data_IF_853045466942
#
_entry.id   IF_853045466942
#
_cell.length_a   1.000
_cell.length_b   1.000
_cell.length_c   1.000
_cell.angle_alpha   90.00
_cell.angle_beta   90.00
_cell.angle_gamma   90.00
#
_symmetry.space_group_name_H-M   'P 1'
#
loop_
_entity.id
_entity.type
_entity.pdbx_description
1 polymer ?
#
# COMPACT_ATOMS: atom_id res chain seq x y z
N UNK A 1 2.27 -25.31 2.87
CA UNK A 1 3.50 -24.87 1.63
C UNK A 1 4.92 -25.59 2.18
N UNK A 2 5.61 -25.87 0.66
CA UNK A 2 7.23 -25.97 1.21
C UNK A 2 7.84 -24.95 1.77
N UNK A 3 7.51 -23.30 1.21
CA UNK A 3 8.01 -22.53 1.99
C UNK A 3 7.72 -22.04 3.48
N UNK A 4 6.23 -22.61 3.78
CA UNK A 4 6.21 -22.62 5.99
C UNK A 4 6.83 -23.44 6.14
N UNK A 5 7.32 -24.95 5.68
CA UNK A 5 8.39 -25.80 5.95
C UNK A 5 9.44 -25.51 5.89
N UNK A 6 9.79 -24.78 5.02
CA UNK A 6 11.54 -24.28 5.36
C UNK A 6 11.92 -23.31 5.84
N UNK A 7 10.89 -22.38 6.47
CA UNK A 7 10.65 -21.05 7.58
C UNK A 7 11.23 -21.90 8.84
N UNK A 8 10.19 -22.98 8.75
CA UNK A 8 10.40 -23.62 10.44
C UNK A 8 11.43 -24.33 10.54
N UNK A 9 11.79 -25.31 9.73
CA UNK A 9 13.17 -25.81 9.57
C UNK A 9 14.56 -24.37 9.61
N UNK A 10 14.43 -23.34 9.33
CA UNK A 10 15.04 -22.41 8.99
C UNK A 10 15.53 -21.89 10.43
N UNK A 11 14.10 -21.27 11.05
CA UNK A 11 13.84 -21.07 12.65
C UNK A 11 14.42 -21.70 13.73
N UNK A 12 14.53 -22.97 13.68
CA UNK A 12 15.18 -23.73 14.62
C UNK A 12 16.34 -23.91 15.30
N UNK A 13 16.55 -23.65 16.57
CA UNK A 13 18.19 -23.37 17.21
C UNK A 13 18.58 -24.77 16.58
N UNK A 14 20.04 -24.41 16.87
CA UNK A 14 21.14 -25.03 16.42
C UNK A 14 21.37 -26.00 17.33
N UNK A 15 20.72 -26.94 17.20
CA UNK A 15 21.17 -28.14 18.64
C UNK A 15 21.75 -29.72 17.37
N UNK A 16 22.61 -29.17 17.44
CA UNK A 16 23.94 -30.62 16.96
C UNK A 16 24.20 -30.36 15.22
N UNK A 17 24.93 -30.79 14.83
CA UNK A 17 25.55 -30.70 13.18
C UNK A 17 24.57 -31.56 12.17
N UNK A 18 23.52 -31.91 12.18
CA UNK A 18 22.49 -32.60 11.79
C UNK A 18 21.57 -31.36 11.87
N UNK A 19 21.25 -30.62 12.71
CA UNK A 19 20.47 -29.11 12.58
C UNK A 19 20.79 -28.40 11.46
N UNK A 20 22.28 -28.32 11.97
CA UNK A 20 22.94 -26.99 11.12
C UNK A 20 22.65 -27.48 9.62
N UNK A 21 23.39 -28.77 8.87
CA UNK A 21 22.70 -29.20 7.36
C UNK A 21 21.37 -28.87 6.88
N UNK A 22 20.60 -29.03 7.49
CA UNK A 22 19.14 -28.98 7.34
C UNK A 22 18.45 -27.50 7.48
N UNK A 23 19.19 -26.79 8.43
CA UNK A 23 18.82 -25.38 8.15
C UNK A 23 20.12 -24.79 6.42
N UNK A 24 20.83 -24.94 6.71
CA UNK A 24 21.69 -24.60 5.03
C UNK A 24 20.46 -25.01 3.92
N UNK A 25 20.20 -26.57 3.91
CA UNK A 25 19.40 -27.11 2.92
C UNK A 25 17.89 -25.81 2.85
N UNK A 26 17.51 -25.63 4.19
CA UNK A 26 16.15 -25.14 4.38
C UNK A 26 16.36 -23.73 3.25
N UNK A 27 17.26 -22.66 4.01
CA UNK A 27 18.11 -22.02 3.25
C UNK A 27 18.11 -21.52 1.60
N UNK A 28 18.95 -22.54 1.28
CA UNK A 28 18.91 -23.00 -0.27
C UNK A 28 17.36 -22.88 -1.15
N UNK A 29 16.72 -23.59 -0.35
CA UNK A 29 15.13 -24.08 -1.01
C UNK A 29 14.29 -22.78 -0.55
N UNK A 30 14.71 -21.85 0.18
CA UNK A 30 13.87 -20.44 0.69
C UNK A 30 14.54 -19.50 -0.34
N UNK A 31 15.70 -19.30 -0.97
CA UNK A 31 16.80 -18.76 -1.73
C UNK A 31 15.87 -18.93 -3.29
N UNK A 32 15.66 -20.34 -3.50
CA UNK A 32 15.17 -20.25 -4.75
C UNK A 32 13.60 -20.56 -5.11
N UNK A 33 13.07 -20.62 -3.68
CA UNK A 33 11.45 -20.07 -3.55
C UNK A 33 11.43 -18.71 -3.93
N UNK A 34 12.72 -17.75 -3.76
CA UNK A 34 12.31 -15.98 -3.54
C UNK A 34 12.05 -15.87 -2.42
N UNK A 35 11.30 -16.41 -1.20
CA UNK A 35 10.74 -15.82 0.30
C UNK A 35 11.18 -14.70 0.74
N UNK A 36 10.67 -13.38 0.27
CA UNK A 36 11.21 -11.81 0.84
C UNK A 36 10.77 -12.55 2.69
N UNK A 37 10.16 -12.84 3.07
CA UNK A 37 9.27 -13.91 4.54
C UNK A 37 11.11 -14.17 5.27
N UNK A 38 11.85 -14.74 4.46
CA UNK A 38 12.83 -15.42 4.95
C UNK A 38 14.39 -14.59 5.21
N UNK A 39 14.68 -13.07 4.34
CA UNK A 39 15.10 -12.06 4.90
C UNK A 39 15.11 -11.34 5.68
N UNK A 40 14.17 -11.37 7.18
CA UNK A 40 14.48 -11.42 8.25
C UNK A 40 15.12 -12.02 9.24
N UNK A 41 14.93 -13.36 8.85
CA UNK A 41 15.73 -14.19 9.59
C UNK A 41 17.04 -14.44 9.25
N UNK A 42 17.54 -14.25 7.63
CA UNK A 42 18.81 -14.06 7.73
C UNK A 42 19.39 -13.42 8.48
N UNK A 43 19.35 -12.32 9.00
CA UNK A 43 20.54 -11.69 9.88
C UNK A 43 20.22 -12.30 10.91
N UNK A 44 19.61 -12.79 11.58
CA UNK A 44 19.74 -13.87 12.88
C UNK A 44 20.45 -14.94 12.27
N UNK A 45 20.05 -15.39 11.51
CA UNK A 45 21.21 -16.66 11.48
C UNK A 45 22.22 -16.51 11.34
N UNK A 46 23.19 -15.58 10.44
CA UNK A 46 24.10 -14.37 10.42
C UNK A 46 24.62 -14.66 12.12
N UNK A 47 24.24 -14.05 12.91
CA UNK A 47 24.75 -13.73 14.27
C UNK A 47 24.94 -14.67 15.16
N UNK A 48 24.10 -15.57 14.88
CA UNK A 48 24.00 -17.30 15.70
C UNK A 48 25.13 -18.21 14.69
N UNK A 49 25.85 -18.46 13.51
CA UNK A 49 26.67 -18.16 13.14
C UNK A 49 27.89 -17.60 13.89
N UNK A 50 28.26 -16.56 13.35
CA UNK A 50 29.34 -16.24 14.31
C UNK A 50 29.13 -16.35 15.76
N UNK A 51 28.25 -16.28 16.42
CA UNK A 51 28.72 -17.11 17.96
C UNK A 51 28.87 -18.47 18.21
N UNK A 52 28.27 -18.98 17.10
CA UNK A 52 28.62 -20.90 16.76
C UNK A 52 30.17 -20.95 16.70
N UNK A 53 30.85 -20.08 16.18
CA UNK A 53 32.26 -19.59 15.86
C UNK A 53 33.13 -19.44 17.14
N UNK A 54 32.56 -18.66 17.81
CA UNK A 54 33.35 -18.60 19.21
C UNK A 54 33.17 -19.51 20.16
N UNK A 55 32.41 -20.45 20.04
CA UNK A 55 32.45 -21.95 20.31
C UNK A 55 32.96 -22.48 20.10
N UNK A 56 33.92 -22.63 19.44
CA UNK A 56 34.60 -23.53 18.10
C UNK A 56 33.77 -24.91 17.85
N UNK A 57 32.60 -24.44 17.39
CA UNK A 57 31.56 -25.50 16.89
C UNK A 57 31.85 -25.73 15.07
N UNK A 58 32.18 -24.70 14.47
CA UNK A 58 32.08 -24.74 13.26
C UNK A 58 33.42 -24.84 12.73
N UNK A 59 34.04 -25.31 12.05
CA UNK A 59 35.78 -24.84 10.76
C UNK A 59 35.57 -23.24 10.03
N UNK A 60 36.52 -22.71 10.13
CA UNK A 60 36.56 -21.77 9.25
C UNK A 60 36.50 -21.89 8.27
N UNK A 61 36.57 -22.85 7.68
CA UNK A 61 36.47 -23.15 6.08
C UNK A 61 34.62 -23.47 5.81
N UNK A 62 34.34 -24.36 6.44
CA UNK A 62 32.93 -24.32 6.80
C UNK A 62 31.96 -23.01 6.55
N UNK A 63 32.41 -21.94 7.73
CA UNK A 63 32.26 -20.28 7.80
C UNK A 63 31.88 -20.04 6.17
N UNK A 64 33.14 -19.87 5.54
CA UNK A 64 33.69 -19.26 4.52
C UNK A 64 32.60 -19.93 3.25
N UNK A 65 32.46 -20.63 3.06
CA UNK A 65 31.33 -21.49 2.38
C UNK A 65 29.95 -21.30 2.42
N UNK A 66 29.56 -21.21 3.75
CA UNK A 66 28.26 -20.66 4.12
C UNK A 66 28.18 -19.27 3.98
N UNK A 67 28.84 -18.51 4.50
CA UNK A 67 28.61 -16.79 4.22
C UNK A 67 28.34 -16.67 2.56
N UNK A 68 29.46 -17.37 1.84
CA UNK A 68 29.26 -17.23 0.24
C UNK A 68 27.69 -17.30 -0.52
N UNK A 69 27.38 -18.83 0.86
CA UNK A 69 25.86 -19.22 -0.20
C UNK A 69 24.84 -17.95 0.73
N UNK A 70 25.02 -17.52 1.52
CA UNK A 70 24.01 -16.87 2.39
C UNK A 70 24.20 -15.25 1.73
N UNK A 71 25.12 -15.36 1.27
CA UNK A 71 25.68 -13.98 0.53
C UNK A 71 24.63 -13.63 -1.26
N UNK A 72 25.14 -15.20 -1.35
CA UNK A 72 24.26 -15.26 -2.67
C UNK A 72 22.62 -15.23 -2.75
N UNK A 73 21.98 -16.66 -1.55
CA UNK A 73 20.63 -16.00 -1.76
C UNK A 73 19.95 -14.78 -0.71
N UNK A 74 21.08 -13.73 -0.29
CA UNK A 74 20.30 -12.57 0.16
C UNK A 74 20.78 -11.63 -1.34
N UNK A 75 21.54 -11.30 -2.11
CA UNK A 75 20.87 -11.15 -3.13
C UNK A 75 20.21 -11.36 -4.32
N UNK A 76 20.16 -12.95 -4.15
CA UNK A 76 18.85 -12.98 -5.21
C UNK A 76 17.32 -12.45 -4.54
N UNK A 77 16.99 -12.51 -2.86
CA UNK A 77 16.14 -12.10 -2.49
C UNK A 77 16.00 -10.83 -2.78
N UNK A 78 17.28 -9.59 -2.58
CA UNK A 78 16.81 -8.19 -2.54
C UNK A 78 16.92 -8.38 -4.17
N UNK A 79 17.17 -8.62 -5.33
CA UNK A 79 16.98 -8.83 -6.40
C UNK A 79 15.72 -8.76 -6.70
N UNK A 80 15.30 -9.83 -6.22
CA UNK A 80 13.64 -9.70 -6.34
C UNK A 80 12.87 -9.04 -5.66
N UNK A 81 13.17 -8.93 -4.53
CA UNK A 81 12.33 -7.32 -3.93
C UNK A 81 12.58 -6.49 -4.62
N UNK A 82 13.71 -5.64 -4.68
CA UNK A 82 13.74 -4.25 -5.99
C UNK A 82 12.68 -4.74 -6.83
N UNK A 83 12.57 -5.80 -7.58
CA UNK A 83 11.69 -5.90 -8.99
C UNK A 83 9.82 -5.86 -8.19
N UNK A 84 9.75 -6.69 -7.38
CA UNK A 84 8.62 -6.69 -6.75
C UNK A 84 7.73 -5.21 -5.99
N UNK A 85 9.03 -4.57 -5.84
CA UNK A 85 8.73 -3.01 -5.09
C UNK A 85 8.48 -2.07 -6.48
N UNK A 86 9.43 -2.22 -6.96
CA UNK A 86 9.37 -1.45 -8.74
C UNK A 86 7.81 -1.55 -9.07
N UNK A 87 7.75 -3.14 -9.33
CA UNK A 87 6.41 -3.37 -10.12
C UNK A 87 5.26 -2.63 -9.46
N UNK A 88 5.48 -2.96 -7.85
CA UNK A 88 4.50 -2.28 -6.96
C UNK A 88 4.41 -0.85 -7.09
N UNK A 89 5.42 -0.16 -7.44
CA UNK A 89 5.48 1.35 -7.17
C UNK A 89 5.06 1.82 -8.47
N UNK A 90 5.39 1.01 -9.78
CA UNK A 90 4.75 1.13 -10.82
C UNK A 90 3.01 1.47 -10.85
N UNK A 91 2.57 0.44 -10.24
CA UNK A 91 1.36 0.03 -10.43
C UNK A 91 0.43 1.22 -9.48
N UNK A 92 1.27 1.61 -8.64
CA UNK A 92 0.37 3.16 -7.18
C UNK A 92 0.55 3.97 -8.57
N UNK A 93 1.61 3.79 -9.05
CA UNK A 93 2.03 5.14 -10.03
C UNK A 93 0.73 5.60 -11.01
N UNK A 94 0.62 4.26 -11.37
CA UNK A 94 -0.59 4.64 -12.58
C UNK A 94 -1.64 4.67 -11.86
N UNK A 95 -1.90 3.85 -11.32
CA UNK A 95 -3.04 4.45 -9.88
C UNK A 95 -3.51 5.74 -9.77
N UNK A 96 -2.52 6.16 -9.04
CA UNK A 96 -2.68 7.33 -8.58
C UNK A 96 -2.44 8.31 -9.77
N UNK A 97 -2.22 8.50 -10.76
CA UNK A 97 -2.35 9.21 -12.21
C UNK A 97 -3.22 9.61 -12.45
N UNK A 98 -3.87 7.79 -12.70
CA UNK A 98 -5.32 7.88 -13.26
C UNK A 98 -6.49 8.64 -12.71
N UNK A 99 -6.24 8.49 -11.13
CA UNK A 99 -7.16 9.48 -10.35
C UNK A 99 -6.81 11.25 -10.30
N UNK A 100 -5.89 11.35 -10.60
CA UNK A 100 -5.59 12.87 -10.92
C UNK A 100 -5.58 13.10 -11.80
N UNK A 101 -5.53 12.29 -13.14
CA UNK A 101 -6.29 12.86 -14.42
C UNK A 101 -7.74 13.09 -14.71
N UNK A 102 -8.65 11.75 -13.85
CA UNK A 102 -10.01 12.05 -13.71
C UNK A 102 -10.49 13.45 -13.27
N UNK A 103 -9.30 13.84 -11.71
CA UNK A 103 -9.72 14.79 -11.39
C UNK A 103 -9.71 16.23 -12.20
N UNK A 104 -8.70 16.27 -12.84
CA UNK A 104 -8.23 17.68 -13.91
C UNK A 104 -9.51 17.50 -15.03
N UNK A 105 -10.17 16.49 -15.64
CA UNK A 105 -10.96 16.17 -16.46
C UNK A 105 -12.23 17.26 -15.76
N UNK A 106 -12.40 16.83 -14.54
CA UNK A 106 -13.60 17.16 -14.18
C UNK A 106 -13.33 18.45 -13.55
N UNK A 107 -12.17 18.87 -13.14
CA UNK A 107 -11.87 20.34 -12.90
C UNK A 107 -12.04 21.59 -14.63
N UNK A 108 -11.17 20.49 -15.63
CA UNK A 108 -11.03 21.20 -17.00
C UNK A 108 -12.77 21.49 -17.39
N UNK A 109 -13.51 20.18 -17.16
CA UNK A 109 -14.93 20.42 -17.78
C UNK A 109 -15.83 21.35 -17.22
N UNK A 110 -15.79 21.32 -15.90
CA UNK A 110 -16.79 23.25 -14.86
C UNK A 110 -16.05 23.80 -14.97
N UNK A 111 -14.22 24.35 -15.11
CA UNK A 111 -13.96 25.65 -15.74
C UNK A 111 -14.34 25.67 -17.53
N UNK A 112 -14.38 24.64 -18.29
CA UNK A 112 -14.23 24.89 -19.64
C UNK A 112 -15.39 25.26 -20.17
N UNK A 113 -17.10 24.79 -19.70
CA UNK A 113 -17.80 24.91 -19.68
C UNK A 113 -18.91 26.18 -19.07
N UNK A 114 -18.70 26.01 -17.63
CA UNK A 114 -19.17 26.80 -16.96
C UNK A 114 -18.26 28.16 -16.55
N UNK A 115 -17.26 28.09 -16.94
CA UNK A 115 -16.12 29.45 -16.37
C UNK A 115 -15.89 29.86 -15.07
N UNK A 116 -16.59 28.89 -14.08
CA UNK A 116 -16.53 28.66 -12.88
C UNK A 116 -15.45 27.68 -12.51
N UNK A 117 -14.06 28.93 -11.46
CA UNK A 117 -12.90 27.90 -10.38
C UNK A 117 -13.96 27.13 -9.15
N UNK A 118 -14.32 25.81 -9.36
CA UNK A 118 -14.77 25.29 -8.10
C UNK A 118 -13.81 24.58 -7.34
N UNK A 119 -13.24 25.70 -6.25
CA UNK A 119 -11.96 25.07 -5.38
C UNK A 119 -12.53 23.58 -4.39
N UNK A 120 -13.68 23.49 -4.12
CA UNK A 120 -14.48 22.84 -3.43
C UNK A 120 -14.52 21.09 -3.80
N UNK A 121 -13.61 21.25 -5.30
CA UNK A 121 -13.60 19.88 -5.90
C UNK A 121 -13.22 19.05 -5.51
N UNK A 122 -11.95 19.15 -4.87
CA UNK A 122 -10.93 18.19 -3.48
C UNK A 122 -12.06 17.81 -2.54
N UNK A 123 -12.53 18.84 -2.25
CA UNK A 123 -13.55 18.02 -1.06
C UNK A 123 -14.73 17.21 -1.13
N UNK A 124 -15.67 17.29 -2.32
CA UNK A 124 -16.38 16.44 -3.19
C UNK A 124 -15.32 15.09 -3.66
N UNK A 125 -14.34 14.90 -3.47
CA UNK A 125 -13.45 13.56 -3.83
C UNK A 125 -13.21 13.10 -2.10
N UNK A 126 -12.85 13.67 -1.30
CA UNK A 126 -12.78 13.38 0.00
C UNK A 126 -14.23 12.82 0.32
N UNK A 127 -15.30 13.64 0.47
CA UNK A 127 -16.77 13.13 0.60
C UNK A 127 -17.06 11.72 -0.04
N UNK A 128 -16.53 11.27 -1.54
CA UNK A 128 -16.45 10.13 -1.92
C UNK A 128 -15.78 8.84 -1.22
N UNK A 129 -14.61 9.42 -1.00
CA UNK A 129 -13.35 8.70 -0.38
C UNK A 129 -14.05 8.10 1.21
N UNK A 130 -14.65 9.23 1.82
CA UNK A 130 -15.48 8.65 2.95
C UNK A 130 -16.76 8.07 3.21
N UNK A 131 -17.43 8.26 1.99
CA UNK A 131 -18.72 7.38 1.62
C UNK A 131 -18.34 6.01 2.03
N UNK A 132 -16.81 5.69 0.77
CA UNK A 132 -16.58 4.26 0.62
C UNK A 132 -15.74 3.62 2.14
N UNK A 133 -15.88 4.58 2.63
CA UNK A 133 -15.02 4.10 3.92
C UNK A 133 -15.91 3.69 4.75
N UNK A 134 -16.95 4.17 4.97
CA UNK A 134 -18.42 3.74 5.41
C UNK A 134 -18.97 2.51 5.15
N UNK A 135 -19.22 2.53 3.75
CA UNK A 135 -19.62 1.11 3.35
C UNK A 135 -18.87 0.16 3.61
N UNK A 136 -17.32 0.07 3.39
CA UNK A 136 -16.24 -0.16 4.02
C UNK A 136 -16.51 -1.36 5.03
N UNK A 137 -16.74 -0.59 6.29
CA UNK A 137 -16.93 -0.25 7.79
C UNK A 137 -18.33 -1.33 8.23
N UNK A 138 -19.26 -0.72 7.58
CA UNK A 138 -20.76 -1.85 7.13
C UNK A 138 -21.05 -2.91 6.81
N UNK A 139 -19.70 -3.63 5.59
CA UNK A 139 -19.66 -4.96 5.50
C UNK A 139 -18.79 -6.03 5.98
N UNK A 140 -18.38 -4.89 7.23
CA UNK A 140 -17.68 -5.89 7.70
C UNK A 140 -15.89 -6.23 7.40
N UNK A 141 -15.60 -5.06 6.26
CA UNK A 141 -14.33 -5.88 5.51
C UNK A 141 -13.29 -5.41 7.08
N UNK A 142 -12.55 -6.59 7.00
CA UNK A 142 -11.09 -6.39 7.90
C UNK A 142 -9.77 -6.86 7.51
N UNK A 143 -9.39 -7.06 8.06
CA UNK A 143 -7.69 -7.68 7.60
C UNK A 143 -7.57 -9.22 7.52
N UNK A 144 -8.71 -10.04 8.47
CA UNK A 144 -8.87 -11.12 8.68
C UNK A 144 -9.74 -11.62 7.93
N UNK A 145 -10.94 -10.91 7.36
CA UNK A 145 -11.83 -10.76 6.55
C UNK A 145 -12.13 -10.54 5.75
N UNK A 146 -11.18 -10.43 4.43
CA UNK A 146 -11.19 -9.27 3.47
C UNK A 146 -12.51 -9.88 2.43
N UNK A 147 -13.62 -8.63 2.49
CA UNK A 147 -14.92 -8.85 1.92
C UNK A 147 -14.82 -8.05 0.21
N UNK A 148 -14.41 -7.95 -0.40
CA UNK A 148 -14.23 -6.98 -1.73
C UNK A 148 -15.41 -6.63 -2.06
N UNK A 149 -16.83 -7.80 -2.10
CA UNK A 149 -18.12 -7.25 -2.38
C UNK A 149 -18.38 -5.90 -2.18
N UNK A 150 -18.11 -5.05 -1.45
CA UNK A 150 -18.57 -3.47 -0.73
C UNK A 150 -18.66 -2.66 -1.71
N UNK A 151 -17.23 -3.15 -2.62
CA UNK A 151 -16.92 -2.06 -3.90
C UNK A 151 -18.35 -1.72 -5.02
N UNK A 152 -18.48 -3.30 -5.02
CA UNK A 152 -20.30 -2.62 -5.76
C UNK A 152 -21.38 -1.92 -5.66
N UNK A 153 -21.31 -1.68 -4.11
CA UNK A 153 -21.82 -1.32 -3.46
C UNK A 153 -21.82 0.22 -3.07
N UNK A 154 -20.42 0.25 -2.89
CA UNK A 154 -19.61 1.34 -2.36
C UNK A 154 -19.74 2.81 -4.05
N UNK A 155 -19.25 2.31 -4.80
CA UNK A 155 -19.21 3.15 -5.98
C UNK A 155 -20.40 3.96 -6.42
N UNK A 156 -21.50 3.50 -6.47
CA UNK A 156 -22.60 3.94 -6.83
C UNK A 156 -23.51 4.88 -5.74
N UNK A 157 -22.83 4.20 -4.31
CA UNK A 157 -23.27 5.25 -2.92
C UNK A 157 -22.53 6.37 -3.13
N UNK A 158 -21.27 6.36 -3.00
CA UNK A 158 -20.11 6.82 -2.88
C UNK A 158 -20.54 8.62 -4.41
N UNK A 159 -20.40 7.84 -5.62
CA UNK A 159 -21.10 8.86 -6.59
C UNK A 159 -22.38 9.58 -6.31
N UNK A 160 -23.77 9.16 -5.79
CA UNK A 160 -24.75 9.69 -5.75
C UNK A 160 -25.00 10.84 -4.64
N UNK A 161 -23.74 10.33 -3.40
CA UNK A 161 -23.65 11.29 -2.40
C UNK A 161 -23.17 12.64 -2.46
N UNK A 162 -21.48 12.11 -3.52
CA UNK A 162 -20.90 13.35 -4.00
C UNK A 162 -21.59 14.36 -5.11
N UNK A 163 -22.76 13.67 -5.63
CA UNK A 163 -23.52 14.32 -7.02
C UNK A 163 -24.20 15.07 -5.99
N UNK A 164 -25.16 14.60 -5.07
CA UNK A 164 -25.82 15.21 -4.24
C UNK A 164 -25.54 16.47 -3.24
N UNK A 165 -23.82 16.44 -2.96
CA UNK A 165 -23.52 17.41 -2.22
C UNK A 165 -23.03 18.46 -3.38
N UNK A 166 -22.23 17.93 -4.29
CA UNK A 166 -22.31 19.07 -5.58
C UNK A 166 -23.14 19.99 -5.87
N UNK A 167 -24.34 19.10 -6.42
CA UNK A 167 -25.73 19.93 -6.60
C UNK A 167 -25.88 20.84 -5.89
N UNK A 168 -26.17 20.53 -4.05
CA UNK A 168 -26.43 21.62 -3.23
C UNK A 168 -25.39 23.08 -3.42
N UNK A 169 -24.20 22.59 -3.58
CA UNK A 169 -23.29 23.13 -3.76
C UNK A 169 -23.67 24.50 -4.31
N UNK A 170 -23.60 23.99 -5.86
CA UNK A 170 -23.74 24.86 -7.13
C UNK A 170 -25.17 25.54 -7.11
N UNK A 171 -26.53 24.89 -6.46
CA UNK A 171 -27.65 25.61 -6.19
C UNK A 171 -28.10 26.79 -5.61
N UNK A 172 -26.71 26.06 -4.43
CA UNK A 172 -26.73 27.32 -2.94
C UNK A 172 -25.88 28.38 -3.03
N UNK A 173 -24.53 28.20 -3.81
CA UNK A 173 -23.87 29.07 -3.63
C UNK A 173 -22.97 29.26 -5.43
N UNK A 174 -22.67 28.22 -6.11
CA UNK A 174 -22.21 28.58 -7.45
C UNK A 174 -23.16 29.05 -8.30
N UNK A 175 -24.66 28.63 -8.95
CA UNK A 175 -25.66 29.46 -9.46
C UNK A 175 -25.68 31.49 -9.27
N UNK A 176 -25.29 31.75 -8.07
CA UNK A 176 -25.58 33.15 -7.72
C UNK A 176 -24.19 33.80 -7.93
N UNK A 177 -23.10 32.84 -8.41
CA UNK A 177 -21.96 33.84 -8.56
C UNK A 177 -21.66 33.72 -10.22
N UNK A 178 -22.32 32.79 -11.28
CA UNK A 178 -21.49 32.42 -12.36
C UNK A 178 -21.38 34.17 -13.02
N UNK A 179 -21.24 35.11 -13.37
CA UNK A 179 -20.78 36.25 -13.56
C UNK A 179 -19.36 37.18 -13.14
N UNK A 180 -19.08 36.38 -12.06
CA UNK A 180 -18.00 37.19 -10.65
C UNK A 180 -17.37 35.87 -10.29
N UNK A 181 -15.91 35.66 -11.06
CA UNK A 181 -15.16 34.31 -10.94
C UNK A 181 -14.51 33.92 -10.01
N UNK A 182 -14.10 35.65 -9.61
CA UNK A 182 -13.48 35.66 -8.59
C UNK A 182 -13.81 35.45 -7.12
N UNK A 183 -15.15 35.73 -7.11
CA UNK A 183 -16.36 35.87 -5.86
C UNK A 183 -16.39 34.50 -5.74
N UNK A 184 -16.72 33.78 -7.15
CA UNK A 184 -16.90 32.32 -6.73
C UNK A 184 -15.71 31.01 -6.25
N UNK A 185 -14.51 31.92 -6.53
CA UNK A 185 -13.28 31.13 -6.09
C UNK A 185 -13.15 31.07 -4.59
N UNK A 186 -13.50 32.76 -3.88
CA UNK A 186 -13.82 32.33 -2.57
C UNK A 186 -14.61 31.85 -2.19
N UNK A 187 -15.87 31.98 -2.36
CA UNK A 187 -17.30 31.16 -1.85
C UNK A 187 -16.80 29.55 -1.79
N UNK A 188 -16.75 28.72 -3.28
CA UNK A 188 -15.90 27.66 -3.25
C UNK A 188 -15.37 27.05 -1.93
N UNK A 189 -13.85 28.18 -1.98
CA UNK A 189 -13.10 27.96 -1.08
C UNK A 189 -13.99 27.42 0.22
N UNK A 190 -14.44 28.51 0.74
CA UNK A 190 -15.01 28.96 1.96
C UNK A 190 -15.72 27.71 2.53
N UNK A 191 -16.89 27.43 1.12
CA UNK A 191 -17.68 25.86 1.33
C UNK A 191 -16.95 24.63 1.49
N UNK A 192 -15.32 24.44 1.00
CA UNK A 192 -14.47 23.23 1.30
C UNK A 192 -13.72 23.29 2.49
N UNK A 193 -13.50 24.69 2.89
CA UNK A 193 -13.49 24.83 4.64
C UNK A 193 -14.49 24.35 5.43
N UNK A 194 -15.69 24.75 5.18
CA UNK A 194 -16.62 23.72 5.69
C UNK A 194 -17.07 22.25 5.88
N UNK A 195 -17.14 21.89 4.47
CA UNK A 195 -16.91 20.30 4.01
C UNK A 195 -15.59 19.58 5.19
N UNK A 196 -14.51 20.41 4.89
CA UNK A 196 -13.87 19.59 5.80
C UNK A 196 -13.57 20.10 7.53
N UNK A 197 -14.68 20.40 7.81
CA UNK A 197 -14.71 20.57 9.45
C UNK A 197 -15.88 19.78 9.68
N UNK A 198 -16.75 19.55 8.74
CA UNK A 198 -18.18 18.63 9.11
C UNK A 198 -17.25 17.04 8.51
N UNK A 199 -16.48 16.71 8.56
CA UNK A 199 -16.24 15.44 8.67
C UNK A 199 -15.21 15.46 9.39
N UNK A 200 -14.47 16.18 10.17
CA UNK A 200 -13.66 15.88 10.88
C UNK A 200 -14.16 16.07 12.57
N UNK A 201 -15.81 16.17 12.37
CA UNK A 201 -16.39 16.15 13.43
C UNK A 201 -16.67 14.44 14.16
#
# INVERSE_FOLDING_TARGET
SRESVSLIQFSGKLEGKDSFDDRVSALKTLGELKSLRAKARIKDFKNELEQAMEDQKISASAKKNLDAEISKVDRSLESHKDTVEMSGNLFRGISYGSVLILMALGLAITFGLMGVINMAHGELMMIGAYVTYEVQNMYGHSPDNPVDSYYFAALPLAFLVSALVGLLIEGLVVRHLYNRPLESLLATWGVGLLLIQLIRI
#
